data_IF_019104028697
#
_entry.id   IF_019104028697
#
_cell.length_a   1.000
_cell.length_b   1.000
_cell.length_c   1.000
_cell.angle_alpha   90.00
_cell.angle_beta   90.00
_cell.angle_gamma   90.00
#
_symmetry.space_group_name_H-M   'P 1'
#
loop_
_entity.id
_entity.type
_entity.pdbx_description
1 polymer ?
#
# COMPACT_ATOMS: atom_id res chain seq x y z
N UNK A 1 33.08 7.23 -35.06
CA UNK A 1 31.75 7.76 -34.87
C UNK A 1 31.23 6.72 -34.28
N UNK A 2 31.04 7.34 -33.05
CA UNK A 2 30.47 6.70 -31.98
C UNK A 2 28.82 6.85 -32.44
N UNK A 3 27.78 5.84 -32.31
CA UNK A 3 26.14 5.99 -32.13
C UNK A 3 26.16 6.16 -30.76
N UNK A 4 25.56 7.22 -30.89
CA UNK A 4 24.96 7.41 -29.25
C UNK A 4 23.48 6.68 -29.58
N UNK A 5 23.41 5.40 -28.54
CA UNK A 5 22.26 4.71 -27.97
C UNK A 5 21.55 5.87 -27.51
N UNK A 6 19.95 6.26 -28.53
CA UNK A 6 19.02 6.70 -27.99
C UNK A 6 18.29 6.49 -26.74
N UNK A 7 18.57 7.57 -25.68
CA UNK A 7 18.53 7.30 -24.59
C UNK A 7 16.96 7.20 -24.41
N UNK A 8 16.40 5.92 -24.02
CA UNK A 8 15.04 5.54 -24.22
C UNK A 8 14.75 6.03 -22.87
N UNK A 9 13.63 7.37 -22.82
CA UNK A 9 12.88 8.00 -21.62
C UNK A 9 11.77 6.92 -21.26
N UNK A 10 12.10 6.57 -20.26
CA UNK A 10 11.23 5.64 -19.52
C UNK A 10 10.10 6.24 -18.66
N UNK A 11 8.67 6.06 -19.45
CA UNK A 11 7.80 6.19 -18.87
C UNK A 11 7.21 5.76 -17.61
N UNK A 12 7.32 6.27 -16.22
CA UNK A 12 6.91 5.74 -15.49
C UNK A 12 5.29 6.14 -14.73
N UNK A 13 4.42 6.05 -15.33
CA UNK A 13 2.73 5.91 -15.52
C UNK A 13 2.46 6.57 -14.32
N UNK A 14 2.71 7.80 -13.84
CA UNK A 14 2.70 8.48 -12.61
C UNK A 14 1.24 9.56 -12.84
N UNK A 15 0.31 9.80 -11.96
CA UNK A 15 -0.68 10.80 -12.28
C UNK A 15 0.57 12.18 -12.26
N UNK A 16 -0.57 13.33 -13.20
CA UNK A 16 0.52 14.30 -13.30
C UNK A 16 0.07 15.70 -11.82
N UNK A 17 0.77 16.50 -11.91
CA UNK A 17 0.31 17.35 -10.49
C UNK A 17 1.11 17.14 -9.14
N UNK A 18 0.82 18.36 -8.17
CA UNK A 18 1.74 18.84 -7.13
C UNK A 18 1.32 17.10 -6.56
N UNK A 19 2.98 16.44 -5.93
CA UNK A 19 3.25 15.26 -5.23
C UNK A 19 1.83 15.21 -4.22
N UNK A 20 1.70 16.41 -3.52
CA UNK A 20 0.84 16.58 -2.27
C UNK A 20 -0.48 15.84 -2.96
N UNK A 21 -1.08 15.85 -3.89
CA UNK A 21 -2.12 16.01 -4.68
C UNK A 21 -2.50 14.81 -5.59
N UNK A 22 -1.84 14.56 -6.12
CA UNK A 22 -1.27 13.86 -7.32
C UNK A 22 -2.48 12.64 -7.38
N UNK A 23 -1.93 11.64 -6.35
CA UNK A 23 -3.09 11.04 -6.10
C UNK A 23 -4.91 11.07 -5.36
N UNK A 24 -4.55 11.88 -4.60
CA UNK A 24 -6.17 12.36 -4.56
C UNK A 24 -6.93 13.18 -5.51
N UNK A 25 -6.14 13.76 -6.40
CA UNK A 25 -7.06 14.12 -8.05
C UNK A 25 -6.92 12.97 -8.33
N UNK A 26 -6.01 12.24 -9.17
CA UNK A 26 -6.15 10.77 -9.68
C UNK A 26 -7.11 10.14 -9.56
N UNK A 27 -7.52 9.65 -7.86
CA UNK A 27 -8.83 8.80 -7.90
C UNK A 27 -10.19 9.64 -7.66
N UNK A 28 -10.12 10.82 -7.75
CA UNK A 28 -11.07 11.78 -7.70
C UNK A 28 -11.75 11.61 -9.53
N UNK A 29 -10.58 11.57 -10.27
CA UNK A 29 -11.21 11.73 -11.87
C UNK A 29 -11.18 10.04 -12.74
N UNK A 30 -10.74 9.17 -11.38
CA UNK A 30 -10.68 7.65 -12.05
C UNK A 30 -12.38 7.27 -12.62
N UNK A 31 -12.43 6.85 -13.67
CA UNK A 31 -14.06 6.48 -14.00
C UNK A 31 -14.49 5.00 -13.33
N UNK A 32 -15.44 5.36 -12.83
CA UNK A 32 -15.97 3.67 -12.13
C UNK A 32 -16.85 3.44 -12.53
N UNK A 33 -16.45 1.85 -11.81
CA UNK A 33 -16.84 0.56 -13.01
C UNK A 33 -18.63 0.63 -11.63
N UNK A 34 -19.72 0.31 -12.74
CA UNK A 34 -20.95 -0.10 -12.31
C UNK A 34 -21.08 -1.22 -11.71
N UNK A 35 -22.38 -1.30 -10.27
CA UNK A 35 -22.04 -2.57 -9.37
C UNK A 35 -22.20 -3.43 -10.69
N UNK A 36 -23.09 -3.50 -11.32
CA UNK A 36 -23.86 -4.58 -11.89
C UNK A 36 -22.63 -5.26 -13.23
N UNK A 37 -21.96 -4.28 -13.77
CA UNK A 37 -20.88 -4.39 -14.40
C UNK A 37 -19.72 -5.08 -13.55
N UNK A 38 -19.66 -5.11 -12.62
CA UNK A 38 -17.91 -6.09 -11.75
C UNK A 38 -17.97 -7.14 -12.01
N UNK A 39 -19.41 -7.87 -12.06
CA UNK A 39 -19.45 -9.50 -11.87
C UNK A 39 -18.81 -10.01 -13.74
N UNK A 40 -19.25 -9.23 -14.54
CA UNK A 40 -18.54 -9.47 -16.31
C UNK A 40 -16.88 -9.69 -16.36
N UNK A 41 -16.42 -8.73 -15.16
CA UNK A 41 -14.78 -8.73 -14.96
C UNK A 41 -14.14 -10.07 -14.14
N UNK A 42 -13.28 -11.13 -14.85
CA UNK A 42 -12.74 -11.74 -13.91
C UNK A 42 -11.31 -10.90 -13.85
N UNK A 43 -10.92 -11.24 -12.51
CA UNK A 43 -9.63 -10.64 -11.98
C UNK A 43 -8.89 -11.78 -11.81
N UNK A 44 -7.36 -12.06 -11.42
CA UNK A 44 -6.70 -12.96 -11.59
C UNK A 44 -5.19 -12.71 -10.53
N UNK A 45 -5.77 -13.27 -9.22
CA UNK A 45 -4.52 -12.94 -8.52
C UNK A 45 -3.40 -13.58 -8.05
N UNK A 46 -2.40 -13.51 -8.41
CA UNK A 46 -1.35 -14.50 -8.47
C UNK A 46 -0.15 -14.32 -6.81
N UNK A 47 -0.69 -15.25 -6.57
CA UNK A 47 -0.05 -14.74 -4.93
C UNK A 47 -0.86 -14.63 -3.35
N UNK A 48 -0.65 -15.38 -2.60
CA UNK A 48 -1.81 -15.23 -1.54
C UNK A 48 -1.07 -14.34 -0.41
N UNK A 49 0.28 -13.74 -0.09
CA UNK A 49 0.28 -13.11 0.64
C UNK A 49 -0.24 -11.86 1.16
N UNK A 50 0.20 -11.07 2.14
CA UNK A 50 -0.28 -9.70 2.43
C UNK A 50 -0.84 -9.02 1.19
N UNK A 51 -0.36 -9.10 0.00
CA UNK A 51 -0.71 -8.15 -0.69
C UNK A 51 -2.09 -8.46 -1.74
N UNK A 52 -1.83 -10.02 -2.34
CA UNK A 52 -2.16 -10.38 -2.95
C UNK A 52 -3.62 -10.90 -2.09
N UNK A 53 -3.57 -11.84 -0.76
CA UNK A 53 -4.50 -11.76 0.21
C UNK A 53 -5.52 -10.53 0.18
N UNK A 54 -5.19 -9.56 0.35
CA UNK A 54 -6.06 -8.36 0.18
C UNK A 54 -6.45 -7.39 -0.57
N UNK A 55 -5.83 -7.88 -1.39
CA UNK A 55 -6.29 -7.54 -2.87
C UNK A 55 -7.83 -8.42 -3.49
N UNK A 56 -7.88 -10.03 -3.46
CA UNK A 56 -8.28 -10.54 -3.64
C UNK A 56 -9.75 -9.96 -3.00
N UNK A 57 -9.67 -10.23 -1.49
CA UNK A 57 -10.29 -9.71 -0.41
C UNK A 57 -11.13 -8.33 -1.01
N UNK A 58 -10.25 -7.21 -0.89
CA UNK A 58 -11.40 -6.36 -1.51
C UNK A 58 -11.99 -6.07 -2.64
N UNK A 59 -11.50 -6.95 -4.08
CA UNK A 59 -12.09 -6.92 -5.04
C UNK A 59 -13.13 -7.83 -5.04
N UNK A 60 -12.80 -9.37 -3.84
CA UNK A 60 -14.34 -9.93 -3.94
C UNK A 60 -15.34 -8.97 -3.74
N UNK A 61 -15.01 -8.12 -2.42
CA UNK A 61 -16.21 -7.68 -1.96
C UNK A 61 -16.87 -6.62 -2.61
N UNK A 62 -15.92 -5.91 -3.54
CA UNK A 62 -16.52 -4.92 -4.24
C UNK A 62 -17.57 -6.05 -5.44
N UNK A 63 -17.44 -6.97 -5.63
CA UNK A 63 -18.30 -7.49 -6.47
C UNK A 63 -17.68 -8.06 -7.64
N UNK A 64 -16.20 -8.34 -7.50
CA UNK A 64 -16.00 -8.86 -8.95
C UNK A 64 -15.41 -10.32 -8.85
N UNK A 65 -15.78 -10.88 -9.92
CA UNK A 65 -14.92 -12.42 -9.67
C UNK A 65 -13.50 -12.40 -9.92
N UNK A 66 -12.93 -12.96 -8.51
CA UNK A 66 -11.84 -12.96 -8.49
C UNK A 66 -11.10 -14.76 -8.49
N UNK A 67 -10.23 -14.66 -9.05
CA UNK A 67 -9.62 -16.30 -8.45
C UNK A 67 -7.88 -15.77 -8.26
N UNK A 68 -7.71 -16.47 -6.86
CA UNK A 68 -6.59 -16.16 -6.57
C UNK A 68 -6.00 -17.59 -6.55
N UNK A 69 -4.37 -17.57 -6.48
CA UNK A 69 -3.55 -18.87 -7.16
C UNK A 69 -2.76 -18.96 -6.02
N UNK A 70 -2.47 -19.73 -5.68
CA UNK A 70 -1.36 -19.90 -4.48
C UNK A 70 -0.33 -21.05 -4.77
N UNK A 71 1.24 -21.19 -4.99
CA UNK A 71 2.40 -21.48 -5.40
C UNK A 71 2.68 -22.90 -3.82
N UNK A 72 2.06 -22.09 -2.90
CA UNK A 72 2.48 -22.79 -1.91
C UNK A 72 1.70 -23.94 -1.53
N UNK A 73 1.23 -25.08 -0.93
CA UNK A 73 0.68 -26.21 -0.47
C UNK A 73 -0.40 -25.33 0.63
N UNK A 74 -0.36 -24.37 0.82
CA UNK A 74 -1.50 -23.67 1.52
C UNK A 74 -1.34 -22.38 1.58
N UNK A 75 -2.21 -21.52 1.24
CA UNK A 75 -1.93 -19.87 1.32
C UNK A 75 -1.73 -18.89 2.44
N UNK A 76 -1.81 -19.85 3.20
CA UNK A 76 -0.62 -19.40 4.72
C UNK A 76 0.06 -19.49 5.07
N UNK A 77 1.38 -20.30 4.28
CA UNK A 77 2.64 -20.20 3.64
C UNK A 77 3.65 -19.35 3.01
N UNK A 78 2.62 -18.08 2.58
CA UNK A 78 3.61 -17.05 2.14
C UNK A 78 4.10 -16.49 3.29
N UNK A 79 5.68 -16.19 2.52
CA UNK A 79 6.35 -15.74 3.12
C UNK A 79 6.37 -14.82 4.21
N UNK A 80 4.64 -13.80 4.06
CA UNK A 80 4.03 -12.78 5.07
C UNK A 80 3.69 -12.79 6.23
N UNK A 81 3.92 -14.39 6.75
CA UNK A 81 3.41 -15.20 7.95
C UNK A 81 4.82 -15.12 8.81
N UNK A 82 6.09 -14.56 8.39
CA UNK A 82 7.52 -14.88 8.88
C UNK A 82 7.73 -13.05 9.52
N UNK A 83 6.69 -11.86 9.00
CA UNK A 83 6.76 -10.48 9.41
C UNK A 83 6.79 -10.22 11.25
N UNK A 84 7.84 -9.96 11.70
CA UNK A 84 7.99 -9.55 13.31
C UNK A 84 7.72 -8.72 13.92
N UNK A 85 8.45 -7.34 12.74
CA UNK A 85 8.97 -6.46 13.38
C UNK A 85 7.55 -5.15 13.53
N UNK A 86 7.02 -5.37 12.35
CA UNK A 86 5.27 -4.58 12.71
C UNK A 86 5.02 -3.48 11.46
N UNK A 87 4.28 -2.67 11.62
CA UNK A 87 4.25 -2.05 10.20
C UNK A 87 3.95 -0.45 10.90
N UNK A 88 4.41 0.23 9.96
CA UNK A 88 4.70 1.79 9.83
C UNK A 88 3.47 2.00 9.69
N UNK A 89 3.16 3.62 9.95
CA UNK A 89 1.89 4.51 9.47
C UNK A 89 2.12 5.68 10.48
N UNK A 90 1.96 6.80 9.56
CA UNK A 90 1.88 8.25 9.86
C UNK A 90 0.85 8.24 11.13
N UNK A 91 0.43 7.43 12.11
CA UNK A 91 -0.26 7.50 13.22
C UNK A 91 0.49 8.17 14.26
N UNK A 92 -0.22 9.12 14.83
CA UNK A 92 0.17 10.06 15.61
C UNK A 92 -1.05 9.81 17.28
N UNK A 93 -0.33 8.87 17.53
CA UNK A 93 -1.33 7.91 18.70
C UNK A 93 -0.55 8.48 19.88
N UNK A 94 0.56 8.75 19.98
CA UNK A 94 1.85 9.44 21.34
C UNK A 94 1.74 10.64 21.30
N UNK A 95 1.04 11.72 20.18
CA UNK A 95 1.15 13.07 19.96
C UNK A 95 2.45 13.19 19.60
N UNK A 96 3.07 12.59 18.99
CA UNK A 96 5.45 12.90 18.75
C UNK A 96 5.34 13.69 17.21
N UNK A 97 4.46 13.99 16.66
CA UNK A 97 3.92 14.79 15.54
C UNK A 97 3.81 14.26 14.45
N UNK A 98 4.14 12.79 14.56
CA UNK A 98 3.67 11.88 13.28
C UNK A 98 3.24 12.69 11.91
N UNK A 99 3.11 12.65 10.72
CA UNK A 99 2.53 13.00 9.75
C UNK A 99 3.05 12.28 8.43
N UNK A 100 1.69 12.01 7.39
CA UNK A 100 2.50 12.20 5.87
C UNK A 100 3.45 12.47 5.04
N UNK A 101 4.03 13.57 6.14
CA UNK A 101 5.12 14.01 5.05
C UNK A 101 6.77 13.29 5.77
N UNK A 102 6.40 13.40 7.42
CA UNK A 102 7.80 12.77 7.59
C UNK A 102 7.67 11.28 7.62
N UNK A 103 6.75 10.71 7.54
CA UNK A 103 6.69 9.12 6.82
C UNK A 103 7.46 9.06 5.44
N UNK A 104 7.15 9.85 4.25
CA UNK A 104 7.53 9.87 3.32
C UNK A 104 8.82 10.47 3.40
N UNK A 105 9.57 11.51 3.81
CA UNK A 105 10.56 11.82 4.09
C UNK A 105 11.74 10.99 4.46
N UNK A 106 11.17 10.42 5.86
CA UNK A 106 11.91 8.71 6.33
C UNK A 106 12.21 7.61 5.18
N UNK A 107 11.18 7.65 4.07
CA UNK A 107 11.04 6.73 3.75
C UNK A 107 12.12 6.90 2.18
N UNK A 108 11.73 8.36 1.52
CA UNK A 108 12.60 8.90 0.87
C UNK A 108 14.28 8.52 1.10
N UNK A 109 14.69 8.75 1.92
CA UNK A 109 15.91 9.55 2.98
C UNK A 109 16.53 7.60 2.81
N UNK A 110 15.97 6.82 3.34
CA UNK A 110 15.94 5.58 3.75
C UNK A 110 16.08 4.97 2.51
N UNK A 111 15.44 5.03 1.64
CA UNK A 111 15.66 4.31 0.07
C UNK A 111 16.35 5.29 -0.43
N UNK A 112 18.07 6.04 -0.27
CA UNK A 112 19.03 6.20 -0.63
C UNK A 112 18.26 7.66 -1.69
N UNK A 113 17.68 8.13 -2.21
CA UNK A 113 16.83 9.09 -2.61
C UNK A 113 16.75 8.59 -4.35
N UNK A 114 16.13 6.85 -3.96
CA UNK A 114 16.57 6.42 -4.92
C UNK A 114 14.95 5.77 -5.60
N UNK A 115 14.14 5.88 -4.26
CA UNK A 115 12.87 5.63 -4.59
C UNK A 115 11.85 6.31 -5.48
N UNK A 116 10.64 6.15 -5.84
CA UNK A 116 9.91 7.06 -6.50
C UNK A 116 8.89 7.62 -5.99
N UNK A 117 9.21 9.09 -5.66
CA UNK A 117 8.81 9.62 -4.86
C UNK A 117 7.04 9.77 -4.40
N UNK A 118 6.86 10.05 -5.84
CA UNK A 118 5.54 9.74 -5.76
C UNK A 118 4.50 8.69 -5.31
N UNK A 119 4.97 7.57 -5.31
CA UNK A 119 4.51 6.16 -5.19
C UNK A 119 5.08 6.28 -3.66
N UNK A 120 6.07 6.94 -3.42
CA UNK A 120 6.52 6.91 -1.83
C UNK A 120 5.32 7.71 -1.11
N UNK A 121 5.23 8.81 -1.71
CA UNK A 121 4.07 9.86 -1.19
C UNK A 121 2.46 9.13 -0.93
N UNK A 122 2.37 8.22 -1.82
CA UNK A 122 0.56 7.52 -1.86
C UNK A 122 0.81 6.58 -0.45
N UNK A 123 2.27 5.96 -0.25
CA UNK A 123 2.60 4.56 0.37
C UNK A 123 2.28 5.47 1.73
N UNK A 124 2.21 6.89 2.13
CA UNK A 124 2.51 7.43 3.26
C UNK A 124 1.01 7.67 3.74
N UNK A 125 0.48 8.34 2.78
CA UNK A 125 -0.61 8.77 2.73
C UNK A 125 -2.14 7.97 3.11
N UNK A 126 -1.92 6.29 2.76
CA UNK A 126 -2.45 5.53 3.12
C UNK A 126 -2.38 4.49 3.98
N UNK A 127 -1.07 4.35 4.61
CA UNK A 127 -0.56 4.04 5.96
C UNK A 127 -1.35 3.69 6.96
N UNK A 128 -2.38 4.86 7.28
CA UNK A 128 -3.27 5.15 8.30
C UNK A 128 -4.40 4.18 8.23
N UNK A 129 -4.54 4.54 6.66
CA UNK A 129 -5.92 3.67 6.30
C UNK A 129 -5.96 2.22 6.09
N UNK A 130 -5.22 1.47 6.05
CA UNK A 130 -3.91 0.43 6.01
C UNK A 130 -4.16 0.10 7.86
N UNK A 131 -3.69 0.53 8.65
CA UNK A 131 -3.70 0.27 10.17
C UNK A 131 -5.31 -0.06 10.33
N UNK A 132 -5.99 1.12 10.23
CA UNK A 132 -7.70 0.85 10.30
C UNK A 132 -8.37 -0.45 9.92
N UNK A 133 -7.87 -0.34 8.70
CA UNK A 133 -8.54 -1.78 7.89
C UNK A 133 -7.97 -2.85 8.61
N UNK A 134 -6.93 -3.10 9.07
CA UNK A 134 -6.23 -4.24 9.73
C UNK A 134 -7.37 -4.29 11.32
N UNK A 135 -7.07 -2.90 11.76
CA UNK A 135 -7.51 -3.19 13.08
C UNK A 135 -9.16 -3.54 12.64
N UNK A 136 -10.05 -2.97 12.43
CA UNK A 136 -11.63 -3.34 11.91
C UNK A 136 -11.80 -5.38 11.66
N UNK A 137 -10.68 -5.45 10.87
CA UNK A 137 -10.75 -6.81 10.55
C UNK A 137 -10.49 -7.88 11.60
N UNK A 138 -9.97 -7.50 12.51
CA UNK A 138 -9.57 -7.82 13.62
C UNK A 138 -7.70 -8.61 13.73
N UNK A 139 -7.16 -7.92 13.24
CA UNK A 139 -5.71 -8.10 13.58
C UNK A 139 -5.78 -7.51 15.19
N UNK A 140 -4.83 -8.82 15.55
CA UNK A 140 -4.61 -8.75 17.00
C UNK A 140 -3.57 -7.16 17.24
N UNK A 141 -3.68 -6.57 16.97
CA UNK A 141 -2.67 -5.39 17.28
C UNK A 141 -2.72 -5.20 18.68
N UNK A 142 -0.80 -5.29 19.77
CA UNK A 142 -1.05 -4.84 20.89
C UNK A 142 -1.22 -3.46 21.14
N UNK A 143 -1.95 -3.32 22.31
CA UNK A 143 -2.80 -1.79 23.07
C UNK A 143 -1.69 -1.64 24.10
N UNK A 144 -1.85 -0.31 24.18
CA UNK A 144 -1.55 0.78 25.56
C UNK A 144 -2.54 0.49 26.62
N UNK A 145 -2.10 0.81 27.62
CA UNK A 145 -3.46 0.55 28.71
C UNK A 145 -4.44 1.91 28.22
N UNK A 146 -4.10 2.57 27.47
CA UNK A 146 -5.27 4.02 27.41
C UNK A 146 -6.11 3.33 26.26
N UNK A 147 -5.80 1.88 25.43
CA UNK A 147 -6.46 1.30 24.57
C UNK A 147 -6.08 1.92 23.00
N UNK A 148 -6.00 2.31 23.06
CA UNK A 148 -4.91 2.60 21.57
C UNK A 148 -3.86 1.89 21.48
N UNK A 149 -3.59 1.39 19.98
CA UNK A 149 -2.69 0.82 19.50
C UNK A 149 -0.94 0.96 19.88
N UNK A 150 -0.44 -0.04 20.17
CA UNK A 150 0.89 -0.02 21.38
C UNK A 150 1.81 0.38 19.68
N UNK A 151 2.51 1.58 19.69
CA UNK A 151 3.52 2.13 18.88
C UNK A 151 5.13 2.19 19.56
N UNK A 152 6.02 1.39 18.26
CA UNK A 152 7.48 1.35 19.02
C UNK A 152 8.67 1.85 17.90
N UNK A 153 9.41 2.20 18.34
CA UNK A 153 10.56 3.01 17.19
C UNK A 153 10.59 1.78 16.68
N UNK A 154 11.05 2.55 15.37
CA UNK A 154 11.82 1.44 14.10
C UNK A 154 12.92 2.09 13.50
N UNK A 155 13.81 1.69 13.09
CA UNK A 155 14.88 2.45 12.63
C UNK A 155 15.72 3.55 13.11
N UNK A 156 17.08 3.79 13.35
CA UNK A 156 17.95 4.68 14.00
C UNK A 156 19.31 4.53 13.56
#
# INVERSE_FOLDING_TARGET
MSTAAAQQTLDSRIPDGPIDQKWTQCKNEMKLVAPNNKRKFDIIVVGTGLAGASAAASLAELGYNVKAFCYQDSPRRAHSIAAQGGINAAKNYPNDGDSVYRLFYDTVKGGDFRAREANVYRLAEVSNNIIDQCAAQGVPFAREYGGMLDNRSFGG
#
